data_IF_695129728271
#
_entry.id   IF_695129728271
#
_cell.length_a   1.000
_cell.length_b   1.000
_cell.length_c   1.000
_cell.angle_alpha   90.00
_cell.angle_beta   90.00
_cell.angle_gamma   90.00
#
_symmetry.space_group_name_H-M   'P 1'
#
loop_
_entity.id
_entity.type
_entity.pdbx_description
1 polymer ?
#
# COMPACT_ATOMS: atom_id res chain seq x y z
N UNK A 1 -10.36 -7.75 -8.00
CA UNK A 1 -10.69 -7.59 -6.39
C UNK A 1 -11.99 -7.49 -5.74
N UNK A 2 -13.01 -6.86 -5.96
CA UNK A 2 -14.01 -7.28 -5.03
C UNK A 2 -14.74 -8.60 -4.90
N UNK A 3 -14.77 -9.46 -6.00
CA UNK A 3 -14.78 -10.86 -6.14
C UNK A 3 -14.49 -11.79 -4.64
N UNK A 4 -13.59 -11.63 -4.81
CA UNK A 4 -12.40 -12.34 -3.71
C UNK A 4 -12.86 -12.40 -2.56
N UNK A 5 -12.72 -10.70 -2.40
CA UNK A 5 -13.30 -10.75 -0.73
C UNK A 5 -14.69 -10.78 -0.79
N UNK A 6 -15.48 -10.38 -1.59
CA UNK A 6 -16.95 -10.79 -1.36
C UNK A 6 -17.17 -12.69 -0.98
N UNK A 7 -16.43 -13.48 -0.93
CA UNK A 7 -16.32 -14.98 -1.42
C UNK A 7 -15.97 -15.01 0.51
N UNK A 8 -15.29 -14.37 1.20
CA UNK A 8 -15.08 -14.35 2.48
C UNK A 8 -16.06 -13.82 3.37
N UNK A 9 -15.72 -14.91 4.63
CA UNK A 9 -16.84 -14.75 5.15
C UNK A 9 -16.87 -13.08 6.35
N UNK A 10 -17.77 -12.74 6.09
CA UNK A 10 -18.11 -10.82 6.49
C UNK A 10 -16.87 -11.19 8.03
N UNK A 11 -15.74 -10.03 8.12
CA UNK A 11 -15.38 -10.10 8.96
C UNK A 11 -15.68 -9.61 10.72
N UNK A 12 -15.79 -10.27 11.56
CA UNK A 12 -16.43 -9.52 13.14
C UNK A 12 -15.57 -8.42 13.68
N UNK A 13 -14.40 -8.50 13.64
CA UNK A 13 -13.45 -7.35 13.56
C UNK A 13 -12.47 -6.75 12.85
N UNK A 14 -12.08 -5.82 13.13
CA UNK A 14 -10.82 -4.96 12.44
C UNK A 14 -9.50 -5.73 12.54
N UNK A 15 -9.45 -6.45 13.38
CA UNK A 15 -7.86 -7.78 12.95
C UNK A 15 -8.53 -8.77 11.48
N UNK A 16 -9.32 -9.32 12.19
CA UNK A 16 -10.32 -10.13 10.91
C UNK A 16 -9.70 -9.58 9.77
N UNK A 17 -10.48 -8.00 9.66
CA UNK A 17 -10.05 -7.79 8.07
C UNK A 17 -9.36 -7.40 7.84
N UNK A 18 -8.11 -7.38 8.53
CA UNK A 18 -7.03 -6.89 8.22
C UNK A 18 -6.51 -8.36 7.53
N UNK A 19 -6.61 -9.41 8.31
CA UNK A 19 -6.01 -10.74 7.73
C UNK A 19 -6.42 -11.12 6.64
N UNK A 20 -7.91 -11.21 6.49
CA UNK A 20 -8.45 -11.06 4.57
C UNK A 20 -7.53 -10.26 3.67
N UNK A 21 -7.59 -9.18 3.98
CA UNK A 21 -6.51 -8.15 3.30
C UNK A 21 -5.22 -8.40 2.81
N UNK A 22 -4.71 -9.11 3.78
CA UNK A 22 -2.91 -9.53 4.10
C UNK A 22 -2.91 -10.68 3.15
N UNK A 23 -3.69 -11.86 3.31
CA UNK A 23 -4.34 -13.16 3.00
C UNK A 23 -4.05 -12.54 1.09
N UNK A 24 -5.71 -11.82 0.80
CA UNK A 24 -5.47 -11.20 -0.32
C UNK A 24 -4.46 -10.70 -1.35
N UNK A 25 -3.66 -9.84 -0.54
CA UNK A 25 -2.25 -9.07 -0.98
C UNK A 25 -1.15 -10.24 -1.67
N UNK A 26 -1.30 -10.60 -0.68
CA UNK A 26 -0.10 -12.03 -0.96
C UNK A 26 -0.38 -13.06 -2.23
N UNK A 27 -1.84 -13.80 -1.95
CA UNK A 27 -2.16 -14.11 -3.40
C UNK A 27 -1.80 -13.63 -4.61
N UNK A 28 -2.48 -12.60 -4.40
CA UNK A 28 -2.53 -11.66 -5.74
C UNK A 28 -1.12 -10.86 -6.12
N UNK A 29 -0.27 -10.60 -5.33
CA UNK A 29 0.93 -10.17 -5.84
C UNK A 29 1.98 -11.35 -6.08
N UNK A 30 1.68 -12.23 -5.45
CA UNK A 30 3.03 -13.77 -5.62
C UNK A 30 2.71 -14.66 -6.11
N UNK A 31 0.83 -14.96 -6.51
CA UNK A 31 0.94 -16.09 -7.04
C UNK A 31 -0.27 -16.25 -8.03
N UNK A 32 -1.07 -14.55 -7.83
CA UNK A 32 -2.02 -14.97 -9.27
C UNK A 32 -1.35 -14.78 -10.56
N UNK A 33 -1.76 -16.10 -11.81
CA UNK A 33 -1.28 -15.97 -12.75
C UNK A 33 -2.15 -14.44 -13.43
N UNK A 34 -1.36 -14.21 -13.92
CA UNK A 34 -2.11 -12.75 -14.94
C UNK A 34 -2.32 -12.89 -16.22
N UNK A 35 -3.06 -13.23 -17.04
CA UNK A 35 -3.56 -13.29 -18.21
C UNK A 35 -2.50 -12.22 -19.39
N UNK A 36 -2.83 -11.39 -19.11
CA UNK A 36 -1.89 -10.03 -19.50
C UNK A 36 -0.32 -9.91 -19.67
N UNK A 37 0.24 -11.07 -18.55
CA UNK A 37 1.36 -10.79 -18.52
C UNK A 37 1.74 -12.24 -18.46
N UNK A 38 0.93 -13.12 -19.65
CA UNK A 38 1.50 -14.31 -20.09
C UNK A 38 1.49 -15.61 -19.04
N UNK A 39 0.62 -15.16 -18.21
CA UNK A 39 0.54 -16.05 -16.60
C UNK A 39 2.03 -15.72 -15.75
N UNK A 40 2.26 -14.80 -15.39
CA UNK A 40 3.45 -14.53 -14.61
C UNK A 40 2.86 -14.12 -13.54
N UNK A 41 3.11 -13.98 -12.34
CA UNK A 41 2.64 -13.34 -11.31
C UNK A 41 3.25 -11.51 -11.64
N UNK A 42 2.21 -10.73 -10.57
CA UNK A 42 2.81 -9.08 -10.78
C UNK A 42 3.85 -9.10 -9.96
N UNK A 43 4.27 -9.69 -9.01
CA UNK A 43 5.96 -9.60 -8.40
C UNK A 43 6.76 -9.91 -9.60
N UNK A 44 6.98 -11.24 -9.99
CA UNK A 44 7.86 -11.52 -10.85
C UNK A 44 7.71 -10.51 -12.58
N UNK A 45 6.55 -9.85 -12.76
CA UNK A 45 6.29 -8.80 -13.84
C UNK A 45 7.27 -7.63 -13.02
N UNK A 46 7.18 -7.06 -11.94
CA UNK A 46 7.45 -5.81 -11.12
C UNK A 46 8.97 -6.55 -11.02
N UNK A 47 9.55 -7.28 -10.84
CA UNK A 47 10.88 -8.13 -10.84
C UNK A 47 11.77 -8.02 -11.83
N UNK A 48 11.10 -8.30 -13.40
CA UNK A 48 11.81 -8.82 -14.15
C UNK A 48 12.21 -7.26 -15.22
N UNK A 49 11.44 -5.95 -14.44
CA UNK A 49 11.82 -4.48 -15.04
C UNK A 49 12.41 -4.42 -14.92
N UNK A 50 13.62 -3.31 -15.56
CA UNK A 50 14.59 -2.33 -15.16
C UNK A 50 14.42 -1.15 -13.97
N UNK A 51 14.54 -1.43 -12.62
CA UNK A 51 14.59 -0.37 -11.70
C UNK A 51 14.74 0.68 -11.67
N UNK A 52 13.73 1.74 -11.50
CA UNK A 52 14.07 3.19 -11.80
C UNK A 52 15.12 3.44 -10.51
N UNK A 53 16.64 4.10 -11.19
CA UNK A 53 17.50 4.34 -10.32
C UNK A 53 17.08 6.28 -10.05
N UNK A 54 16.90 6.48 -8.66
CA UNK A 54 16.96 7.98 -8.39
C UNK A 54 17.70 8.75 -9.32
N UNK A 55 17.39 9.62 -9.98
CA UNK A 55 17.85 10.36 -10.60
C UNK A 55 18.23 12.01 -10.07
N UNK A 56 19.80 12.00 -10.05
CA UNK A 56 20.47 13.27 -8.95
C UNK A 56 19.69 14.37 -9.16
N UNK A 57 18.72 14.98 -10.09
CA UNK A 57 18.33 15.60 -10.61
C UNK A 57 17.22 16.00 -8.57
N UNK A 58 17.66 17.24 -8.04
CA UNK A 58 17.03 17.40 -6.83
C UNK A 58 15.28 17.53 -7.04
N UNK A 59 14.82 16.79 -7.06
CA UNK A 59 13.25 16.76 -6.96
C UNK A 59 12.90 17.83 -5.66
N UNK A 60 11.99 18.53 -6.54
CA UNK A 60 11.44 19.87 -5.38
C UNK A 60 11.15 19.41 -3.86
N UNK A 61 11.38 18.95 -3.04
CA UNK A 61 10.89 18.48 -2.02
C UNK A 61 9.47 18.83 -1.43
N UNK A 62 8.43 18.23 -2.06
CA UNK A 62 7.03 19.07 -1.17
C UNK A 62 6.77 18.50 -0.05
N UNK A 63 6.95 19.63 0.95
CA UNK A 63 6.99 19.75 2.19
C UNK A 63 5.63 20.18 2.33
N UNK A 64 4.70 19.43 2.92
CA UNK A 64 3.42 19.78 4.02
C UNK A 64 3.76 20.28 5.07
N UNK A 65 3.75 21.79 5.16
CA UNK A 65 4.11 22.09 6.59
C UNK A 65 2.90 22.63 7.07
N UNK A 66 2.81 22.21 8.10
CA UNK A 66 2.05 22.49 9.45
C UNK A 66 2.28 24.14 10.19
N UNK A 67 1.39 25.02 10.44
CA UNK A 67 1.63 25.72 11.27
C UNK A 67 0.73 26.18 12.43
N UNK A 68 1.29 24.84 13.70
CA UNK A 68 0.09 24.72 14.54
C UNK A 68 1.03 25.83 15.72
N UNK A 69 0.07 26.06 16.60
CA UNK A 69 -0.12 27.57 17.75
C UNK A 69 0.55 26.47 18.67
N UNK A 70 1.61 26.66 19.39
CA UNK A 70 2.08 25.77 21.10
C UNK A 70 1.27 27.05 22.49
N UNK A 71 0.76 26.06 23.26
CA UNK A 71 0.26 26.95 24.19
C UNK A 71 1.12 27.15 25.27
N UNK A 72 0.97 27.79 26.23
CA UNK A 72 1.71 28.56 27.25
C UNK A 72 2.50 27.52 28.19
N UNK A 73 2.11 26.08 28.08
CA UNK A 73 2.95 25.08 28.89
C UNK A 73 3.57 24.28 27.37
N UNK A 74 3.58 24.76 26.50
CA UNK A 74 4.40 23.42 25.49
C UNK A 74 3.75 22.86 25.02
N UNK A 75 2.35 22.62 25.11
CA UNK A 75 1.39 21.63 24.75
C UNK A 75 0.97 22.00 22.95
N UNK A 76 1.24 20.69 22.15
CA UNK A 76 0.70 20.78 20.67
C UNK A 76 -0.60 20.52 20.79
N UNK A 77 -1.96 20.24 20.15
CA UNK A 77 -3.02 19.31 19.74
C UNK A 77 -2.78 19.03 18.45
N UNK A 78 -2.34 17.45 17.85
CA UNK A 78 -2.62 17.50 16.79
C UNK A 78 -4.09 16.61 16.56
N UNK A 79 -4.97 16.68 15.53
CA UNK A 79 -6.03 16.27 15.47
C UNK A 79 -5.81 15.94 13.85
#
# INVERSE_FOLDING_TARGET
MKRLLARQTRPVSIAHLQLQLDTFRDYYNQHRPHLALGGSSPLAAFNARLKAKPDPAQTPTNYRVRKDKVDRFGRVTLR
#
